data_IF_386129105583
#
_entry.id   IF_386129105583
#
_cell.length_a   1.000
_cell.length_b   1.000
_cell.length_c   1.000
_cell.angle_alpha   90.00
_cell.angle_beta   90.00
_cell.angle_gamma   90.00
#
_symmetry.space_group_name_H-M   'P 1'
#
loop_
_entity.id
_entity.type
_entity.pdbx_description
1 polymer ?
#
# COMPACT_ATOMS: atom_id res chain seq x y z
N UNK A 1 -21.21 19.51 -0.74
CA UNK A 1 -19.93 18.73 -2.02
C UNK A 1 -19.31 19.20 -2.15
N UNK A 2 -17.99 19.24 -1.11
CA UNK A 2 -16.86 19.53 -1.09
C UNK A 2 -16.28 18.71 -0.35
N UNK A 3 -16.82 17.81 0.96
CA UNK A 3 -16.35 17.35 1.82
C UNK A 3 -15.55 15.85 1.07
N UNK A 4 -16.85 15.91 -0.16
CA UNK A 4 -16.75 14.08 -0.53
C UNK A 4 -15.13 14.57 -1.54
N UNK A 5 -14.93 15.48 -1.93
CA UNK A 5 -13.74 15.95 -2.83
C UNK A 5 -12.68 15.69 -2.46
N UNK A 6 -12.92 15.96 -1.21
CA UNK A 6 -11.64 16.02 -0.06
C UNK A 6 -11.06 14.84 0.57
N UNK A 7 -12.29 14.17 0.65
CA UNK A 7 -11.99 12.44 1.57
C UNK A 7 -11.30 11.95 0.11
N UNK A 8 -12.06 12.14 -1.13
CA UNK A 8 -11.06 11.28 -2.71
C UNK A 8 -9.91 11.73 -2.54
N UNK A 9 -9.96 12.85 -2.16
CA UNK A 9 -8.23 13.44 -2.72
C UNK A 9 -7.36 12.80 -1.82
N UNK A 10 -7.62 12.83 -0.60
CA UNK A 10 -6.91 12.38 0.24
C UNK A 10 -6.75 10.99 0.22
N UNK A 11 -7.38 9.88 0.21
CA UNK A 11 -7.77 8.31 -0.49
C UNK A 11 -7.12 8.34 -1.39
N UNK A 12 -6.43 9.15 -2.53
CA UNK A 12 -6.20 8.83 -3.93
C UNK A 12 -4.41 8.95 -3.49
N UNK A 13 -4.09 10.14 -2.51
CA UNK A 13 -2.99 10.14 -1.45
C UNK A 13 -2.02 9.54 -1.30
N UNK A 14 -3.35 8.69 -0.22
CA UNK A 14 -2.92 7.66 0.34
C UNK A 14 -2.56 6.74 -0.34
N UNK A 15 -3.39 6.30 -1.05
CA UNK A 15 -3.20 5.11 -2.09
C UNK A 15 -2.06 5.25 -3.21
N UNK A 16 -1.36 6.44 -3.35
CA UNK A 16 0.04 7.00 -4.55
C UNK A 16 0.79 7.04 -3.64
N UNK A 17 0.98 7.17 -2.04
CA UNK A 17 2.10 6.63 -1.38
C UNK A 17 2.50 5.58 -1.27
N UNK A 18 1.55 4.10 -0.43
CA UNK A 18 1.34 2.73 -0.34
C UNK A 18 1.73 2.16 -1.86
N UNK A 19 1.43 2.46 -2.82
CA UNK A 19 2.08 2.29 -4.57
C UNK A 19 3.26 1.93 -4.67
N UNK A 20 4.00 3.68 -4.05
CA UNK A 20 5.26 4.35 -4.50
C UNK A 20 6.33 2.95 -3.54
N UNK A 21 5.97 3.22 -2.35
CA UNK A 21 6.55 2.29 -1.24
C UNK A 21 6.59 0.93 -1.61
N UNK A 22 5.60 -0.04 -2.39
CA UNK A 22 5.69 -1.46 -2.45
C UNK A 22 6.79 -1.49 -3.85
N UNK A 23 6.59 -0.17 -4.53
CA UNK A 23 7.27 -0.59 -5.94
C UNK A 23 8.69 0.19 -5.71
N UNK A 24 9.24 0.77 -4.59
CA UNK A 24 10.39 0.94 -4.15
C UNK A 24 10.98 -0.45 -3.30
N UNK A 25 10.31 -1.46 -3.04
CA UNK A 25 10.20 -2.79 -2.64
C UNK A 25 10.31 -4.28 -3.85
N UNK A 26 10.29 -3.58 -4.80
CA UNK A 26 10.21 -4.36 -6.01
C UNK A 26 8.86 -5.29 -6.26
N UNK A 27 7.86 -4.87 -5.27
CA UNK A 27 6.23 -5.53 -5.47
C UNK A 27 5.98 -4.76 -6.36
N UNK A 28 5.17 -5.26 -7.16
CA UNK A 28 4.61 -4.62 -8.79
C UNK A 28 3.04 -5.42 -8.62
N UNK A 29 3.28 -6.38 -7.66
CA UNK A 29 2.21 -7.34 -8.35
C UNK A 29 1.43 -7.96 -6.79
N UNK A 30 0.13 -8.04 -6.56
CA UNK A 30 0.02 -8.85 -4.94
C UNK A 30 0.01 -10.55 -5.59
N UNK A 31 -0.28 -11.34 -4.46
CA UNK A 31 -0.28 -12.78 -4.20
C UNK A 31 -1.10 -13.25 -5.24
N UNK A 32 -2.19 -12.55 -6.39
CA UNK A 32 -3.52 -13.17 -7.14
C UNK A 32 -2.68 -12.45 -8.24
N UNK A 33 -1.49 -12.60 -8.39
CA UNK A 33 -1.13 -11.64 -9.86
C UNK A 33 -1.76 -10.19 -10.64
N UNK A 34 -2.56 -9.69 -9.57
CA UNK A 34 -3.02 -8.45 -10.16
C UNK A 34 -2.04 -7.81 -9.61
N UNK A 35 -2.23 -6.32 -10.58
CA UNK A 35 -1.27 -5.11 -10.11
C UNK A 35 -1.39 -4.32 -9.32
N UNK A 36 -0.50 -3.79 -8.64
CA UNK A 36 -0.59 -2.75 -7.70
C UNK A 36 -1.44 -1.61 -7.84
N UNK A 37 -1.22 -1.41 -8.79
CA UNK A 37 -2.14 -0.06 -9.33
C UNK A 37 -3.34 -0.44 -9.48
N UNK A 38 -3.60 -1.32 -9.65
CA UNK A 38 -5.17 -1.93 -9.83
C UNK A 38 -6.03 -1.79 -8.52
N UNK A 39 -5.28 -1.78 -7.40
CA UNK A 39 -5.67 -2.37 -6.24
C UNK A 39 -6.62 -1.26 -5.53
N UNK A 40 -7.41 -1.78 -4.53
CA UNK A 40 -7.73 -0.88 -3.84
C UNK A 40 -6.80 -0.26 -2.51
N UNK A 41 -6.98 0.76 -1.85
CA UNK A 41 -6.90 1.50 -1.18
C UNK A 41 -6.67 0.29 0.24
N UNK A 42 -7.25 -0.42 0.63
CA UNK A 42 -7.70 -1.39 1.75
C UNK A 42 -6.36 -2.67 1.12
N UNK A 43 -6.53 -2.81 0.19
CA UNK A 43 -5.77 -4.20 -0.19
C UNK A 43 -4.40 -3.86 -0.34
N UNK A 44 -4.15 -2.37 -0.89
CA UNK A 44 -2.68 -1.88 -0.46
C UNK A 44 -2.18 -1.87 0.87
N UNK A 45 -3.00 -1.27 1.49
CA UNK A 45 -2.61 -1.15 3.29
C UNK A 45 -2.68 -2.30 3.69
N UNK A 46 -3.24 -3.58 3.77
CA UNK A 46 -3.20 -4.62 4.18
C UNK A 46 -1.58 -4.85 3.80
N UNK A 47 -1.12 -5.17 2.50
CA UNK A 47 0.10 -4.89 1.91
C UNK A 47 1.26 -4.82 2.40
N UNK A 48 1.34 -3.32 2.69
CA UNK A 48 2.17 -2.49 3.38
C UNK A 48 2.17 -3.06 4.90
N UNK A 49 0.94 -3.25 6.05
CA UNK A 49 1.13 -3.87 7.01
C UNK A 49 2.01 -4.91 7.57
N UNK A 50 1.29 -6.28 5.93
CA UNK A 50 2.41 -7.41 6.21
C UNK A 50 4.11 -7.15 6.14
N UNK A 51 4.08 -6.27 4.88
CA UNK A 51 5.76 -6.25 4.79
C UNK A 51 6.50 -5.32 5.65
N UNK A 52 5.50 -4.09 6.57
CA UNK A 52 6.36 -3.79 7.35
C UNK A 52 6.03 -4.44 8.72
N UNK A 53 5.22 -5.63 8.81
CA UNK A 53 5.28 -6.57 9.90
C UNK A 53 6.62 -7.06 9.58
N UNK A 54 7.14 -7.80 8.42
CA UNK A 54 7.85 -8.73 8.25
C UNK A 54 9.57 -7.90 8.35
N UNK A 55 9.51 -6.80 8.08
CA UNK A 55 10.87 -5.73 7.99
C UNK A 55 11.08 -5.98 9.66
N UNK A 56 10.24 -5.41 10.77
CA UNK A 56 10.06 -5.68 11.94
C UNK A 56 10.10 -6.77 12.50
N UNK A 57 10.08 -8.01 12.24
CA UNK A 57 10.11 -9.63 12.80
C UNK A 57 12.00 -9.54 12.53
N UNK A 58 12.17 -8.88 10.64
CA UNK A 58 13.13 -9.59 10.95
C UNK A 58 14.80 -8.52 12.01
N UNK A 59 14.26 -7.68 12.24
CA UNK A 59 15.14 -6.92 12.58
C UNK A 59 15.38 -7.24 14.33
N UNK A 60 14.46 -7.83 14.50
CA UNK A 60 14.16 -8.20 16.10
C UNK A 60 15.44 -9.68 16.49
N UNK A 61 15.07 -10.39 15.53
CA UNK A 61 16.16 -11.64 15.62
C UNK A 61 17.85 -11.31 15.50
N UNK A 62 18.27 -10.30 15.87
CA UNK A 62 19.95 -9.93 16.02
C UNK A 62 19.96 -10.20 17.74
#
# INVERSE_FOLDING_TARGET
>A
MYYDREIHIRVERERKRIIEFLKEKGITRNKDDEKIDDLTLLSLTLMENELLADINTKKVSI
#
